data_IF_068519662759
#
_entry.id   IF_068519662759
#
_cell.length_a   1.000
_cell.length_b   1.000
_cell.length_c   1.000
_cell.angle_alpha   90.00
_cell.angle_beta   90.00
_cell.angle_gamma   90.00
#
_symmetry.space_group_name_H-M   'P 1'
#
loop_
_entity.id
_entity.type
_entity.pdbx_description
1 polymer ?
#
# COMPACT_ATOMS: atom_id res chain seq x y z
N UNK A 1 -7.30 -14.12 25.56
CA UNK A 1 -7.40 -15.16 25.09
C UNK A 1 -6.53 -16.12 24.90
N UNK A 2 -6.47 -17.68 24.93
CA UNK A 2 -5.23 -18.37 24.90
C UNK A 2 -5.35 -19.01 23.36
N UNK A 3 -4.09 -19.32 23.12
CA UNK A 3 -3.82 -19.88 21.50
C UNK A 3 -3.15 -20.32 22.09
N UNK A 4 -3.53 -22.17 21.52
CA UNK A 4 -2.93 -23.50 21.69
C UNK A 4 -1.77 -23.12 20.16
N UNK A 5 -0.50 -23.97 20.32
CA UNK A 5 -0.17 -24.34 18.94
C UNK A 5 1.15 -25.15 19.57
N UNK A 6 1.36 -26.74 18.94
CA UNK A 6 2.34 -27.23 19.14
C UNK A 6 3.85 -26.92 19.17
N UNK A 7 4.08 -25.43 18.49
CA UNK A 7 4.91 -24.87 17.84
C UNK A 7 4.66 -23.51 17.93
N UNK A 8 5.12 -22.52 18.58
CA UNK A 8 5.21 -21.13 18.97
C UNK A 8 6.40 -20.82 17.83
N UNK A 9 6.26 -20.52 16.28
CA UNK A 9 6.85 -19.69 15.44
C UNK A 9 6.62 -17.94 15.38
N UNK A 10 7.83 -17.74 14.50
CA UNK A 10 7.54 -16.03 14.24
C UNK A 10 6.41 -16.08 13.35
N UNK A 11 5.98 -17.33 12.25
CA UNK A 11 5.16 -16.93 11.44
C UNK A 11 3.99 -16.45 12.06
N UNK A 12 3.37 -18.03 13.51
CA UNK A 12 2.18 -17.65 13.74
C UNK A 12 1.98 -16.15 14.89
N UNK A 13 3.61 -15.85 15.88
CA UNK A 13 3.29 -14.81 16.05
C UNK A 13 2.42 -13.62 15.71
N UNK A 14 3.24 -13.34 14.25
CA UNK A 14 2.77 -12.51 13.91
C UNK A 14 1.26 -12.71 12.99
N UNK A 15 1.05 -13.29 12.22
CA UNK A 15 0.06 -13.40 11.87
C UNK A 15 -0.99 -13.47 12.99
N UNK A 16 -1.25 -14.61 14.13
CA UNK A 16 -1.96 -14.03 14.74
C UNK A 16 -1.97 -12.37 15.55
N UNK A 17 -1.08 -11.80 15.68
CA UNK A 17 -1.57 -10.25 16.23
C UNK A 17 -1.71 -9.66 15.54
N UNK A 18 -0.82 -9.67 13.85
CA UNK A 18 -2.16 -9.06 13.03
C UNK A 18 -3.67 -9.37 13.08
N UNK A 19 -4.19 -10.19 12.79
CA UNK A 19 -5.69 -10.63 12.96
C UNK A 19 -6.12 -10.50 14.09
N UNK A 20 -5.74 -10.99 15.74
CA UNK A 20 -5.83 -10.61 16.46
C UNK A 20 -5.77 -9.55 17.43
N UNK A 21 -4.72 -8.48 17.62
CA UNK A 21 -4.51 -7.42 17.90
C UNK A 21 -4.84 -6.10 17.33
N UNK A 22 -4.26 -6.65 15.93
CA UNK A 22 -4.31 -5.32 14.91
C UNK A 22 -5.62 -5.19 14.68
N UNK A 23 -6.46 -6.24 13.44
CA UNK A 23 -7.89 -6.36 12.75
C UNK A 23 -8.86 -6.29 13.87
N UNK A 24 -8.55 -7.17 15.11
CA UNK A 24 -9.94 -7.12 16.07
C UNK A 24 -9.55 -6.45 17.33
N UNK A 25 -8.64 -5.74 17.77
CA UNK A 25 -8.37 -5.20 19.36
C UNK A 25 -8.35 -6.30 20.25
N UNK A 26 -8.55 -7.52 19.99
CA UNK A 26 -8.19 -8.41 21.16
C UNK A 26 -6.50 -8.73 21.26
N UNK A 27 -6.30 -8.96 22.65
CA UNK A 27 -5.17 -9.59 23.54
C UNK A 27 -5.43 -11.04 23.37
N UNK A 28 -3.82 -11.38 22.91
CA UNK A 28 -3.78 -12.87 23.17
C UNK A 28 -2.82 -13.09 23.43
N UNK A 29 -2.43 -14.54 24.07
CA UNK A 29 -1.42 -15.46 24.94
C UNK A 29 -1.11 -16.68 24.33
N UNK A 30 0.26 -17.28 23.94
CA UNK A 30 0.46 -18.76 23.22
C UNK A 30 1.15 -19.98 24.45
N UNK A 31 0.53 -20.18 24.12
CA UNK A 31 1.12 -22.07 24.73
C UNK A 31 1.24 -22.68 24.33
N UNK A 32 2.60 -23.84 24.30
CA UNK A 32 2.64 -24.87 24.04
C UNK A 32 2.19 -26.51 24.77
N UNK A 33 1.59 -26.03 25.96
CA UNK A 33 1.48 -26.98 27.46
C UNK A 33 -0.09 -27.39 26.62
N UNK A 34 -0.60 -28.49 26.53
CA UNK A 34 -1.91 -29.09 26.24
C UNK A 34 -2.74 -28.85 27.81
N UNK A 35 -1.20 -29.26 28.88
CA UNK A 35 -1.77 -28.93 30.26
C UNK A 35 -2.79 -27.83 30.56
N UNK A 36 -2.01 -26.68 30.32
CA UNK A 36 -2.07 -25.30 30.79
C UNK A 36 -3.35 -25.11 29.60
N UNK A 37 -3.44 -25.36 27.76
CA UNK A 37 -4.53 -24.59 27.77
C UNK A 37 -5.94 -25.79 28.21
N UNK A 38 -5.92 -27.03 28.60
CA UNK A 38 -6.89 -28.02 28.62
C UNK A 38 -7.74 -26.96 30.33
N UNK A 39 -6.79 -26.50 31.02
CA UNK A 39 -6.77 -26.13 32.60
C UNK A 39 -7.43 -24.63 32.27
N UNK A 40 -7.01 -24.14 31.02
CA UNK A 40 -7.67 -22.39 30.66
C UNK A 40 -9.24 -22.12 30.77
N UNK A 41 -9.50 -21.64 32.08
CA UNK A 41 -10.76 -21.20 31.49
C UNK A 41 -11.36 -19.89 31.33
N UNK A 42 -11.57 -19.81 29.89
CA UNK A 42 -11.99 -18.98 29.06
C UNK A 42 -11.85 -18.98 27.65
N UNK A 43 -11.77 -18.17 27.17
CA UNK A 43 -11.72 -17.87 25.32
C UNK A 43 -10.48 -18.37 25.04
N UNK A 44 -10.65 -19.50 24.43
CA UNK A 44 -9.50 -20.26 23.86
C UNK A 44 -9.30 -20.90 22.80
N UNK A 45 -8.52 -20.83 21.69
CA UNK A 45 -8.83 -21.81 20.64
C UNK A 45 -7.31 -22.54 20.36
N UNK A 46 -7.86 -23.75 19.66
CA UNK A 46 -5.96 -24.66 19.54
C UNK A 46 -5.83 -24.34 17.84
N UNK A 47 -4.48 -24.23 17.60
CA UNK A 47 -4.22 -24.39 16.07
C UNK A 47 -2.64 -25.30 16.07
N UNK A 48 -2.88 -26.05 15.30
CA UNK A 48 -2.06 -27.36 15.30
C UNK A 48 -2.95 -28.59 14.25
N UNK A 49 -2.09 -29.58 14.21
CA UNK A 49 -2.76 -30.91 12.96
C UNK A 49 -3.45 -31.04 13.44
N UNK A 50 -3.69 -31.47 14.52
CA UNK A 50 -4.88 -32.12 15.06
C UNK A 50 -5.47 -31.71 16.25
N UNK A 51 -7.05 -31.74 16.50
CA UNK A 51 -7.54 -30.93 18.10
C UNK A 51 -6.77 -31.86 19.41
N UNK A 52 -7.16 -31.15 20.19
CA UNK A 52 -6.02 -31.30 21.73
C UNK A 52 -7.76 -31.76 22.75
N UNK A 53 -8.83 -31.02 22.17
CA UNK A 53 -10.39 -31.17 22.59
C UNK A 53 -11.47 -31.16 21.87
N UNK A 54 -13.04 -30.86 22.20
CA UNK A 54 -13.98 -30.37 21.49
C UNK A 54 -13.37 -28.99 21.18
N UNK A 55 -13.38 -28.30 21.76
CA UNK A 55 -12.78 -26.99 21.92
C UNK A 55 -13.03 -26.12 20.38
N UNK A 56 -12.64 -24.59 20.39
CA UNK A 56 -12.41 -24.36 19.44
C UNK A 56 -11.05 -24.83 18.54
N UNK A 57 -11.45 -25.70 17.30
CA UNK A 57 -9.79 -25.78 16.85
C UNK A 57 -9.88 -25.19 15.12
N UNK A 58 -8.83 -24.81 15.04
CA UNK A 58 -8.55 -24.33 13.28
C UNK A 58 -7.00 -25.25 13.32
N UNK A 59 -7.49 -25.90 11.88
CA UNK A 59 -6.20 -27.07 11.35
C UNK A 59 -5.36 -26.12 10.68
N UNK A 60 -3.74 -26.43 11.08
CA UNK A 60 -2.56 -25.85 11.03
C UNK A 60 -2.20 -26.75 9.17
N UNK A 61 -1.89 -25.71 8.50
CA UNK A 61 -1.00 -25.75 7.18
C UNK A 61 0.59 -25.75 7.53
N UNK A 62 1.53 -26.40 6.81
CA UNK A 62 2.62 -26.07 7.30
C UNK A 62 3.44 -25.48 6.77
N UNK A 63 3.05 -23.97 5.73
CA UNK A 63 3.52 -22.97 6.13
C UNK A 63 3.80 -21.78 7.59
N UNK A 64 3.26 -21.96 8.01
CA UNK A 64 3.56 -21.17 9.66
C UNK A 64 4.23 -22.23 10.26
N UNK A 65 4.22 -23.24 10.72
CA UNK A 65 5.47 -24.30 11.21
C UNK A 65 6.72 -24.65 10.44
N UNK A 66 6.83 -24.64 9.44
CA UNK A 66 7.76 -24.46 8.80
C UNK A 66 8.99 -23.15 8.75
N UNK A 67 10.12 -22.96 8.41
CA UNK A 67 11.36 -22.27 7.68
C UNK A 67 11.64 -22.56 6.29
N UNK A 68 12.28 -21.68 5.97
CA UNK A 68 12.44 -20.94 4.45
C UNK A 68 11.46 -20.74 3.59
N UNK A 69 11.88 -20.64 2.24
CA UNK A 69 11.05 -19.74 1.25
C UNK A 69 11.22 -21.75 0.51
N UNK A 70 9.76 -22.01 -0.18
CA UNK A 70 9.55 -23.15 -1.40
C UNK A 70 8.39 -22.57 -1.98
N UNK A 71 8.65 -23.38 -3.33
CA UNK A 71 7.12 -23.41 -3.96
C UNK A 71 5.52 -23.76 -3.49
N UNK A 72 4.61 -23.26 -3.19
CA UNK A 72 3.12 -24.15 -2.79
C UNK A 72 2.48 -24.14 -3.83
N UNK A 73 1.92 -25.26 -4.23
CA UNK A 73 1.00 -25.25 -4.80
C UNK A 73 -0.91 -25.14 -3.74
N UNK A 74 -1.09 -24.05 -4.45
CA UNK A 74 -2.14 -23.22 -3.99
C UNK A 74 -3.59 -23.95 -5.11
N UNK A 75 -4.31 -24.35 -3.98
CA UNK A 75 -5.52 -24.65 -4.77
C UNK A 75 -6.93 -23.64 -3.85
N UNK A 76 -7.90 -23.33 -4.98
CA UNK A 76 -8.27 -22.73 -4.55
C UNK A 76 -9.59 -23.08 -4.01
N UNK A 77 -10.69 -22.55 -3.47
CA UNK A 77 -11.84 -23.13 -3.04
C UNK A 77 -12.64 -22.08 -2.82
N UNK A 78 -14.26 -21.89 -2.63
CA UNK A 78 -15.52 -21.41 -2.27
C UNK A 78 -15.72 -21.57 -1.18
N UNK A 79 -15.57 -20.47 0.36
CA UNK A 79 -15.87 -20.48 1.20
C UNK A 79 -17.34 -19.53 1.58
N UNK A 80 -18.20 -19.93 1.24
CA UNK A 80 -19.07 -18.50 1.53
C UNK A 80 -19.39 -17.73 0.65
N UNK A 81 -19.26 -18.03 -0.56
CA UNK A 81 -19.08 -17.00 -2.08
C UNK A 81 -17.83 -16.20 -1.82
N UNK A 82 -16.59 -16.17 -0.71
CA UNK A 82 -15.70 -15.91 -0.65
C UNK A 82 -14.10 -16.69 -1.02
N UNK A 83 -13.40 -16.71 -2.17
CA UNK A 83 -12.28 -17.04 -2.38
C UNK A 83 -11.74 -17.67 -1.42
N UNK A 84 -10.93 -18.85 -1.20
CA UNK A 84 -10.29 -18.95 0.21
C UNK A 84 -9.28 -20.34 -0.70
N UNK A 85 -8.11 -20.59 0.50
CA UNK A 85 -7.12 -21.28 0.23
C UNK A 85 -6.26 -22.06 1.26
N UNK A 86 -5.47 -22.89 0.81
CA UNK A 86 -4.91 -23.53 2.19
C UNK A 86 -5.92 -24.75 2.51
N UNK A 87 -6.57 -25.49 1.99
CA UNK A 87 -7.56 -26.09 2.12
C UNK A 87 -7.21 -27.33 3.32
N UNK A 88 -8.15 -28.12 4.70
CA UNK A 88 -7.37 -28.34 5.31
C UNK A 88 -8.86 -29.44 5.31
N UNK A 89 -8.36 -30.70 5.81
CA UNK A 89 -9.14 -32.09 5.30
C UNK A 89 -9.51 -32.58 6.88
N UNK A 90 -9.89 -31.62 8.02
CA UNK A 90 -10.24 -31.82 9.49
C UNK A 90 -11.59 -31.41 9.55
N UNK A 91 -12.30 -32.75 9.58
CA UNK A 91 -13.92 -32.33 9.46
C UNK A 91 -14.47 -31.07 10.96
N UNK A 92 -12.99 -31.22 12.08
CA UNK A 92 -13.86 -31.14 13.20
C UNK A 92 -12.98 -29.42 13.43
N UNK A 93 -12.22 -28.80 12.12
CA UNK A 93 -11.46 -27.78 11.72
C UNK A 93 -12.70 -26.65 11.45
N UNK A 94 -13.04 -25.69 12.35
CA UNK A 94 -13.47 -24.59 12.30
C UNK A 94 -13.63 -23.53 10.97
N UNK A 95 -12.93 -24.00 10.44
CA UNK A 95 -13.10 -23.60 8.51
C UNK A 95 -12.12 -24.59 7.89
N UNK A 96 -12.70 -25.30 6.66
CA UNK A 96 -12.24 -26.27 5.34
C UNK A 96 -11.13 -25.20 5.15
N UNK A 97 -10.54 -24.84 5.35
CA UNK A 97 -8.91 -24.16 5.04
C UNK A 97 -8.51 -23.64 6.52
N UNK A 98 -7.07 -23.30 6.21
CA UNK A 98 -6.49 -22.38 7.03
C UNK A 98 -5.87 -21.11 6.91
N UNK A 99 -7.21 -19.95 7.76
CA UNK A 99 -7.18 -18.67 7.17
C UNK A 99 -5.94 -18.16 7.62
N UNK A 100 -5.21 -18.68 8.85
CA UNK A 100 -3.91 -18.04 8.95
C UNK A 100 -2.56 -18.20 8.45
N UNK A 101 -2.80 -19.28 7.50
CA UNK A 101 -1.49 -19.58 6.26
C UNK A 101 -2.04 -18.62 5.44
N UNK A 102 -3.20 -18.67 4.95
CA UNK A 102 -3.62 -17.97 3.58
C UNK A 102 -3.53 -16.59 3.85
N UNK A 103 -3.97 -15.74 5.06
CA UNK A 103 -3.26 -15.01 5.35
C UNK A 103 -2.27 -14.76 4.92
N UNK A 104 -1.14 -15.00 6.34
CA UNK A 104 0.31 -14.92 6.25
C UNK A 104 0.83 -14.69 4.99
N UNK A 105 0.47 -15.72 3.67
CA UNK A 105 0.99 -15.88 2.38
C UNK A 105 1.01 -14.74 1.87
N UNK A 106 -0.65 -14.36 1.65
CA UNK A 106 -0.78 -12.60 1.25
C UNK A 106 -0.08 -11.67 2.09
N UNK A 107 0.06 -11.93 2.92
CA UNK A 107 0.41 -10.22 3.64
C UNK A 107 2.31 -10.05 4.15
N UNK A 108 3.00 -11.25 3.68
CA UNK A 108 4.59 -11.67 3.51
C UNK A 108 4.85 -11.57 1.97
N UNK A 109 4.00 -11.17 1.40
CA UNK A 109 4.39 -11.72 -0.19
C UNK A 109 4.86 -12.95 -0.68
N UNK A 110 4.75 -13.82 -0.46
CA UNK A 110 5.30 -14.90 0.10
C UNK A 110 5.73 -15.37 -1.55
N UNK A 111 4.97 -15.30 -2.68
CA UNK A 111 5.20 -15.43 -4.16
C UNK A 111 5.97 -14.23 -4.37
N UNK A 112 6.22 -12.99 -3.93
CA UNK A 112 7.69 -11.98 -4.41
C UNK A 112 9.17 -12.45 -3.83
N UNK A 113 8.93 -13.68 -2.99
CA UNK A 113 10.26 -14.12 -2.46
C UNK A 113 10.58 -15.41 -3.37
N UNK A 114 9.41 -16.11 -4.45
CA UNK A 114 9.99 -16.79 -5.71
C UNK A 114 9.92 -16.57 -6.96
N UNK A 115 10.90 -16.82 -7.67
CA UNK A 115 11.12 -16.53 -9.04
C UNK A 115 10.06 -16.13 -9.45
N UNK A 116 9.88 -14.37 -10.03
CA UNK A 116 8.69 -13.95 -10.67
C UNK A 116 9.40 -13.77 -11.91
N UNK A 117 8.10 -13.55 -12.97
CA UNK A 117 8.60 -12.88 -14.32
C UNK A 117 8.53 -11.02 -13.87
N UNK A 118 9.70 -10.26 -13.72
CA UNK A 118 9.56 -8.83 -13.55
C UNK A 118 9.19 -7.70 -14.88
N UNK A 119 7.91 -6.98 -14.64
CA UNK A 119 7.58 -5.86 -15.60
C UNK A 119 8.56 -5.11 -16.21
N UNK A 120 8.47 -3.98 -16.86
CA UNK A 120 9.52 -3.17 -17.97
C UNK A 120 10.08 -2.39 -16.89
N UNK A 121 9.32 -2.05 -15.67
CA UNK A 121 10.27 -1.20 -14.46
C UNK A 121 10.78 -2.11 -13.37
N UNK A 122 10.98 -3.17 -13.65
CA UNK A 122 11.16 -4.20 -12.81
C UNK A 122 10.83 -4.54 -11.71
N UNK A 123 9.51 -4.70 -11.99
CA UNK A 123 8.85 -4.45 -10.55
C UNK A 123 7.83 -6.02 -10.45
N UNK A 124 7.51 -6.43 -9.48
CA UNK A 124 6.49 -7.32 -9.60
C UNK A 124 4.92 -7.46 -10.28
N UNK A 125 4.61 -8.24 -11.38
CA UNK A 125 3.62 -8.14 -12.43
C UNK A 125 2.02 -8.11 -11.51
N UNK A 126 1.25 -7.91 -11.54
CA UNK A 126 -0.07 -7.39 -11.17
C UNK A 126 -0.79 -9.07 -11.25
N UNK A 127 -0.67 -9.03 -13.13
CA UNK A 127 -1.13 -10.22 -14.09
C UNK A 127 -0.54 -11.69 -13.80
N UNK A 128 0.48 -11.59 -13.06
CA UNK A 128 0.87 -12.70 -12.79
C UNK A 128 0.56 -13.31 -11.40
N UNK A 129 0.21 -12.38 -10.27
CA UNK A 129 0.35 -12.59 -8.93
C UNK A 129 -1.18 -13.61 -8.90
N UNK A 130 -1.24 -14.35 -7.81
CA UNK A 130 -2.17 -15.32 -7.12
C UNK A 130 -3.54 -14.74 -7.12
N UNK A 131 -3.79 -13.59 -6.65
CA UNK A 131 -4.75 -12.77 -6.59
C UNK A 131 -5.59 -12.65 -8.08
N UNK A 132 -4.69 -11.95 -8.92
CA UNK A 132 -5.24 -11.57 -10.34
C UNK A 132 -5.94 -12.48 -10.87
N UNK A 133 -4.72 -13.92 -10.62
CA UNK A 133 -5.38 -15.32 -11.74
C UNK A 133 -6.20 -15.78 -11.39
N UNK A 134 -6.69 -15.76 -10.04
CA UNK A 134 -7.79 -15.73 -8.80
C UNK A 134 -9.02 -14.73 -8.99
N UNK A 135 -9.44 -13.66 -9.49
CA UNK A 135 -10.19 -13.38 -9.36
C UNK A 135 -10.30 -12.05 -8.37
N UNK A 136 -9.56 -12.03 -7.31
CA UNK A 136 -9.72 -11.44 -5.94
C UNK A 136 -8.91 -10.34 -5.43
N UNK A 137 -8.39 -9.58 -6.29
CA UNK A 137 -7.69 -7.71 -6.51
C UNK A 137 -8.61 -6.95 -5.67
N UNK A 138 -9.85 -7.45 -5.77
CA UNK A 138 -10.79 -6.37 -5.21
C UNK A 138 -11.31 -6.76 -3.96
N UNK A 139 -10.82 -7.71 -3.53
CA UNK A 139 -10.98 -8.10 -1.71
C UNK A 139 -10.40 -8.26 -1.09
N UNK A 140 -10.10 -7.10 0.20
CA UNK A 140 -9.36 -7.36 1.81
C UNK A 140 -9.85 -8.36 2.25
N UNK A 141 -9.22 -9.69 1.19
CA UNK A 141 -9.38 -10.99 2.09
C UNK A 141 -9.00 -11.76 3.63
N UNK A 142 -8.38 -10.68 3.69
CA UNK A 142 -7.43 -11.12 5.33
C UNK A 142 -8.42 -10.32 6.07
N UNK A 143 -8.95 -8.96 5.75
CA UNK A 143 -9.40 -8.47 6.91
C UNK A 143 -11.04 -9.00 6.44
N UNK A 144 -11.29 -9.20 6.03
CA UNK A 144 -12.66 -10.40 5.86
C UNK A 144 -13.06 -11.83 6.62
N UNK A 145 -11.72 -12.82 6.14
CA UNK A 145 -11.39 -13.48 7.35
C UNK A 145 -11.17 -13.33 8.57
N UNK A 146 -10.64 -12.26 8.95
CA UNK A 146 -10.37 -11.80 10.18
C UNK A 146 -11.95 -11.47 11.26
N UNK A 147 -12.62 -10.65 10.41
CA UNK A 147 -14.48 -10.79 10.73
C UNK A 147 -14.94 -12.11 10.83
N UNK A 148 -14.40 -13.06 10.09
CA UNK A 148 -15.37 -14.56 9.98
C UNK A 148 -14.85 -15.55 11.28
N UNK A 149 -13.41 -15.12 11.37
CA UNK A 149 -13.07 -15.34 12.67
C UNK A 149 -13.66 -15.02 13.96
N UNK A 150 -13.51 -13.79 13.88
CA UNK A 150 -14.12 -13.08 15.02
C UNK A 150 -15.67 -14.04 15.13
N UNK A 151 -16.95 -13.91 14.28
CA UNK A 151 -18.18 -14.75 14.58
C UNK A 151 -17.94 -16.13 14.85
N UNK A 152 -17.00 -17.01 14.16
CA UNK A 152 -16.95 -18.18 15.16
C UNK A 152 -16.13 -18.30 16.35
N UNK A 153 -15.44 -17.45 16.91
CA UNK A 153 -15.42 -17.37 18.40
C UNK A 153 -16.80 -16.80 19.17
N UNK A 154 -17.27 -15.72 19.04
CA UNK A 154 -18.63 -15.47 19.15
C UNK A 154 -19.51 -16.58 19.33
N UNK A 155 -19.73 -17.40 18.34
CA UNK A 155 -20.61 -18.37 18.58
C UNK A 155 -20.26 -19.46 19.64
N UNK A 156 -18.83 -20.00 19.38
CA UNK A 156 -18.55 -20.58 20.63
C UNK A 156 -18.60 -20.11 21.63
N UNK A 157 -18.21 -19.23 22.26
CA UNK A 157 -17.58 -18.03 23.42
C UNK A 157 -18.95 -17.00 23.32
N UNK A 158 -19.71 -17.35 23.88
CA UNK A 158 -20.73 -15.88 23.64
C UNK A 158 -20.21 -14.68 24.20
N UNK A 159 -19.38 -14.64 25.43
CA UNK A 159 -19.20 -13.45 26.65
C UNK A 159 -17.94 -12.69 25.33
N UNK A 160 -17.36 -13.46 24.47
CA UNK A 160 -16.53 -12.91 23.42
C UNK A 160 -16.55 -11.35 22.83
N UNK A 161 -16.61 -10.62 22.95
CA UNK A 161 -16.47 -9.48 22.37
C UNK A 161 -15.12 -8.28 21.89
N UNK A 162 -15.27 -7.74 20.96
CA UNK A 162 -13.86 -7.28 20.29
C UNK A 162 -14.46 -5.96 19.91
N UNK A 163 -13.44 -4.83 19.62
CA UNK A 163 -13.84 -3.52 18.88
C UNK A 163 -13.47 -3.15 17.92
N UNK A 164 -14.52 -2.89 17.09
CA UNK A 164 -13.95 -2.26 15.93
C UNK A 164 -13.27 -1.55 15.79
N UNK A 165 -12.44 -1.72 14.59
CA UNK A 165 -11.47 -1.12 13.89
C UNK A 165 -12.59 0.35 13.61
N UNK A 166 -11.77 1.76 13.23
CA UNK A 166 -13.03 3.03 12.48
C UNK A 166 -12.19 2.95 11.40
N UNK A 167 -13.08 3.05 10.14
CA UNK A 167 -12.63 3.19 9.03
C UNK A 167 -12.36 4.25 9.29
N UNK A 168 -10.67 4.56 7.76
CA UNK A 168 -9.99 5.88 7.78
C UNK A 168 -10.01 6.12 6.22
N UNK A 169 -9.80 7.48 5.66
CA UNK A 169 -9.54 7.74 4.38
C UNK A 169 -7.97 8.36 4.57
N UNK A 170 -7.16 8.40 3.66
CA UNK A 170 -5.72 8.48 4.11
C UNK A 170 -5.43 9.05 2.58
N UNK A 171 -5.45 10.62 1.89
CA UNK A 171 -4.88 11.17 1.21
C UNK A 171 -3.89 11.07 0.79
N UNK A 172 -2.74 10.19 -0.70
CA UNK A 172 -1.71 10.40 -0.52
C UNK A 172 -1.70 11.70 -2.06
N UNK A 173 -0.48 12.03 -2.14
CA UNK A 173 0.03 12.79 -3.40
C UNK A 173 1.28 12.65 -3.81
N UNK A 174 1.55 12.75 -5.06
CA UNK A 174 3.20 12.27 -5.59
C UNK A 174 3.61 13.20 -6.20
N UNK A 175 4.43 13.96 -6.37
CA UNK A 175 5.19 15.19 -6.99
C UNK A 175 5.96 14.96 -7.62
N UNK A 176 6.24 13.98 -8.56
CA UNK A 176 7.36 13.61 -9.85
C UNK A 176 7.71 14.57 -10.71
N UNK A 177 6.70 15.84 -10.36
CA UNK A 177 7.59 16.96 -11.13
C UNK A 177 6.50 18.19 -10.42
N UNK A 178 7.35 18.89 -9.67
CA UNK A 178 6.44 19.77 -8.98
C UNK A 178 5.84 21.35 -10.53
N UNK A 179 6.33 21.39 -11.05
CA UNK A 179 6.39 22.27 -12.55
C UNK A 179 6.49 21.57 -13.89
N UNK A 180 5.28 21.94 -14.50
CA UNK A 180 5.21 21.10 -15.77
C UNK A 180 6.79 22.06 -16.72
N UNK A 181 6.68 23.29 -16.64
CA UNK A 181 7.37 24.29 -17.32
C UNK A 181 8.74 24.74 -16.44
N UNK A 182 7.97 25.66 -15.04
CA UNK A 182 8.83 26.44 -14.27
C UNK A 182 9.98 25.79 -13.72
N UNK A 183 10.55 26.38 -13.37
CA UNK A 183 11.89 26.32 -12.33
C UNK A 183 12.72 24.98 -13.19
N UNK A 184 12.31 24.35 -14.26
CA UNK A 184 13.49 23.35 -14.77
C UNK A 184 15.03 23.98 -15.51
N UNK A 185 15.05 24.87 -15.52
CA UNK A 185 16.53 25.76 -15.59
C UNK A 185 16.39 26.07 -17.39
N UNK A 186 17.41 26.52 -17.59
CA UNK A 186 17.35 27.35 -19.39
C UNK A 186 17.78 26.16 -20.35
N UNK A 187 18.44 25.23 -19.77
CA UNK A 187 18.96 24.17 -20.74
C UNK A 187 17.85 23.12 -21.11
N UNK A 188 16.94 22.77 -20.08
CA UNK A 188 15.89 22.08 -20.01
C UNK A 188 15.02 22.52 -20.87
N UNK A 189 14.64 24.02 -20.90
CA UNK A 189 13.64 24.58 -21.33
C UNK A 189 13.99 24.91 -22.55
N UNK A 190 14.99 25.30 -23.23
CA UNK A 190 15.53 25.67 -24.37
C UNK A 190 15.28 24.24 -25.39
N UNK A 191 15.73 22.79 -24.73
CA UNK A 191 15.90 21.71 -25.47
C UNK A 191 14.19 21.20 -25.04
N UNK A 192 13.09 21.62 -24.54
CA UNK A 192 11.89 21.50 -24.63
C UNK A 192 11.13 22.04 -25.53
N UNK A 193 11.67 23.47 -26.04
CA UNK A 193 11.15 23.85 -27.40
C UNK A 193 11.72 23.66 -28.97
N UNK A 194 13.12 22.86 -28.69
CA UNK A 194 13.84 22.60 -29.98
C UNK A 194 12.89 20.69 -30.02
N UNK A 195 12.36 20.33 -28.88
CA UNK A 195 11.81 19.17 -29.41
C UNK A 195 10.28 19.23 -29.63
N UNK A 196 9.41 20.23 -29.03
CA UNK A 196 8.35 20.84 -29.93
C UNK A 196 8.59 21.35 -30.99
N UNK A 197 9.36 21.90 -31.72
CA UNK A 197 9.19 22.37 -32.96
C UNK A 197 9.38 21.55 -33.61
N UNK A 198 10.42 20.57 -33.27
CA UNK A 198 10.93 19.24 -34.39
C UNK A 198 9.35 18.01 -34.08
N UNK A 199 8.64 18.39 -33.49
CA UNK A 199 7.54 17.57 -33.34
C UNK A 199 6.29 18.04 -33.48
N UNK A 200 6.70 19.86 -34.54
CA UNK A 200 5.32 20.71 -35.06
C UNK A 200 4.05 20.55 -33.91
N UNK A 201 4.72 20.08 -32.50
CA UNK A 201 3.54 20.81 -31.89
C UNK A 201 3.58 22.36 -31.33
N UNK A 202 3.01 23.31 -31.68
CA UNK A 202 2.93 24.18 -31.06
C UNK A 202 1.84 24.52 -30.11
N UNK A 203 0.74 23.55 -29.83
CA UNK A 203 0.21 23.96 -28.42
C UNK A 203 1.01 24.00 -27.38
N UNK A 204 2.13 23.19 -26.98
CA UNK A 204 2.92 22.76 -26.19
C UNK A 204 3.77 23.93 -26.22
N UNK A 205 3.95 24.84 -27.39
CA UNK A 205 4.98 26.02 -27.19
C UNK A 205 4.03 27.23 -26.48
N UNK A 206 3.38 27.54 -27.16
CA UNK A 206 2.43 28.42 -26.79
C UNK A 206 2.18 28.28 -24.87
N UNK A 207 1.54 26.99 -24.69
CA UNK A 207 1.41 26.80 -23.39
C UNK A 207 2.85 27.02 -22.06
N UNK A 208 3.56 26.41 -22.45
CA UNK A 208 4.95 26.80 -21.77
C UNK A 208 5.15 28.08 -22.35
N UNK A 209 4.99 28.77 -23.02
CA UNK A 209 5.55 30.58 -23.21
C UNK A 209 4.72 31.23 -21.91
N UNK A 210 3.24 31.09 -22.51
CA UNK A 210 2.12 31.64 -21.43
C UNK A 210 2.28 31.51 -19.79
N UNK A 211 2.78 29.91 -19.77
CA UNK A 211 3.13 29.95 -18.17
C UNK A 211 4.16 30.46 -17.54
N UNK A 212 5.45 30.33 -18.32
CA UNK A 212 7.02 30.82 -18.25
C UNK A 212 7.05 32.33 -18.52
N UNK A 213 5.99 33.17 -18.70
CA UNK A 213 5.66 34.97 -18.39
C UNK A 213 4.56 34.72 -17.92
N UNK A 214 4.31 34.43 -16.97
CA UNK A 214 3.45 34.04 -16.01
C UNK A 214 1.66 35.00 -16.19
N UNK A 215 1.52 35.27 -17.94
CA UNK A 215 0.25 35.04 -18.72
C UNK A 215 -0.92 33.87 -17.93
N UNK A 216 -0.18 32.37 -17.68
CA UNK A 216 -1.01 31.47 -17.23
C UNK A 216 -0.49 30.89 -16.23
N UNK A 217 -1.22 30.05 -15.00
CA UNK A 217 -0.29 29.50 -13.96
C UNK A 217 0.13 28.23 -14.59
N UNK A 218 1.02 27.48 -14.40
CA UNK A 218 1.82 26.09 -14.67
C UNK A 218 0.76 25.36 -14.15
N UNK A 219 0.61 24.26 -15.62
CA UNK A 219 -0.42 23.00 -15.43
C UNK A 219 -0.34 22.21 -14.29
N UNK A 220 1.21 21.84 -13.57
CA UNK A 220 1.47 21.52 -12.50
C UNK A 220 1.32 21.84 -11.22
N UNK A 221 0.84 23.01 -11.04
CA UNK A 221 0.92 24.11 -10.08
C UNK A 221 -0.59 23.96 -9.53
N UNK A 222 -0.71 22.89 -8.96
CA UNK A 222 -2.45 22.74 -8.59
C UNK A 222 -2.89 22.93 -7.02
N UNK A 223 -1.52 23.05 -6.36
CA UNK A 223 -1.15 23.22 -4.77
C UNK A 223 -2.35 23.90 -4.61
N UNK A 224 -2.95 24.96 -4.74
CA UNK A 224 -4.17 25.63 -4.19
C UNK A 224 -5.15 24.94 -4.14
N UNK A 225 -5.73 24.51 -5.51
CA UNK A 225 -6.98 23.28 -5.66
C UNK A 225 -6.98 22.34 -4.54
N UNK A 226 -5.73 21.81 -4.54
CA UNK A 226 -5.55 20.93 -3.65
C UNK A 226 -5.23 21.04 -2.03
N UNK A 227 -4.65 22.42 -1.48
CA UNK A 227 -5.44 22.58 -0.20
C UNK A 227 -6.65 23.31 0.04
N UNK A 228 -7.51 23.82 -1.07
CA UNK A 228 -8.75 24.03 -0.80
C UNK A 228 -9.86 22.73 -0.87
N UNK A 229 -9.07 21.44 -1.30
CA UNK A 229 -10.13 20.27 -0.85
C UNK A 229 -9.93 19.90 0.56
N UNK A 230 -8.63 20.16 0.79
CA UNK A 230 -7.98 19.73 1.86
C UNK A 230 -8.99 20.25 3.26
N UNK A 231 -9.25 21.56 3.36
CA UNK A 231 -9.53 22.63 4.10
C UNK A 231 -11.39 22.31 4.18
N UNK A 232 -11.55 22.25 3.17
CA UNK A 232 -13.17 21.76 2.92
C UNK A 232 -13.93 20.51 3.17
N UNK A 233 -12.44 19.15 3.47
CA UNK A 233 -12.96 17.99 3.96
C UNK A 233 -12.46 17.53 5.01
N UNK A 234 -11.35 18.34 5.18
CA UNK A 234 -10.61 18.87 6.75
C UNK A 234 -9.96 17.06 6.74
N UNK A 235 -9.00 17.31 5.79
CA UNK A 235 -8.35 16.27 5.29
C UNK A 235 -6.59 16.62 5.87
N UNK A 236 -5.98 15.77 5.81
CA UNK A 236 -4.09 15.72 6.43
C UNK A 236 -3.71 14.95 5.66
N UNK A 237 -3.19 15.29 4.43
CA UNK A 237 -2.59 13.86 3.16
C UNK A 237 -1.12 14.02 3.63
N UNK A 238 -0.62 13.30 2.72
CA UNK A 238 0.70 12.73 2.76
C UNK A 238 1.43 13.53 1.12
N UNK A 239 2.08 14.11 1.64
CA UNK A 239 2.52 14.50 0.05
C UNK A 239 4.36 13.57 -0.34
N UNK A 240 4.39 12.45 -1.17
CA UNK A 240 5.68 12.01 -1.07
C UNK A 240 6.45 13.13 -2.87
N UNK A 241 7.97 13.45 -2.17
CA UNK A 241 8.51 14.28 -2.91
C UNK A 241 9.78 13.75 -3.78
N UNK A 242 9.78 13.79 -5.33
CA UNK A 242 10.42 13.12 -5.68
C UNK A 242 11.71 13.42 -5.27
N UNK A 243 12.50 13.94 -4.72
CA UNK A 243 13.74 15.17 -4.35
C UNK A 243 15.24 14.32 -4.71
N UNK A 244 15.34 14.37 -5.94
CA UNK A 244 16.68 13.39 -6.58
C UNK A 244 17.33 14.26 -7.45
N UNK A 245 18.22 13.18 -7.90
CA UNK A 245 19.11 14.32 -8.90
C UNK A 245 17.92 13.58 -10.23
N UNK A 246 18.28 14.68 -11.26
CA UNK A 246 17.93 14.55 -12.71
C UNK A 246 18.06 12.99 -13.12
N UNK A 247 17.80 12.31 -13.76
CA UNK A 247 18.09 11.09 -14.45
C UNK A 247 17.13 11.02 -15.65
N UNK A 248 17.34 9.69 -16.32
CA UNK A 248 16.08 9.04 -17.03
C UNK A 248 14.58 9.15 -16.43
N UNK A 249 14.67 8.21 -15.48
CA UNK A 249 13.31 8.35 -15.09
C UNK A 249 12.91 9.31 -14.25
N UNK A 250 13.25 10.19 -13.62
CA UNK A 250 13.70 10.98 -12.41
C UNK A 250 13.47 12.32 -13.31
N UNK A 251 12.43 12.91 -13.50
CA UNK A 251 12.56 14.81 -14.41
C UNK A 251 12.15 15.65 -13.55
N UNK A 252 12.02 16.01 -12.18
CA UNK A 252 11.90 16.95 -11.06
C UNK A 252 13.04 17.90 -11.00
N UNK A 253 12.54 19.04 -10.02
CA UNK A 253 13.37 19.61 -10.47
C UNK A 253 14.43 20.09 -9.52
N UNK A 254 15.78 20.45 -9.82
CA UNK A 254 16.71 20.27 -9.26
C UNK A 254 16.95 20.42 -7.53
N UNK A 255 17.22 19.78 -6.81
CA UNK A 255 16.92 19.49 -5.45
C UNK A 255 17.74 21.15 -5.01
N UNK A 256 18.74 22.04 -5.48
CA UNK A 256 19.11 22.77 -5.15
C UNK A 256 17.95 24.31 -5.50
N UNK A 257 17.12 24.02 -6.18
CA UNK A 257 16.62 25.23 -6.36
C UNK A 257 15.36 25.51 -5.14
N UNK A 258 15.34 26.57 -5.22
CA UNK A 258 15.30 27.83 -3.53
C UNK A 258 13.75 27.74 -3.77
N UNK A 259 13.01 27.67 -4.65
CA UNK A 259 11.64 27.71 -4.77
C UNK A 259 10.83 26.37 -5.06
N UNK A 260 11.78 25.29 -5.22
CA UNK A 260 11.40 23.89 -4.82
C UNK A 260 11.39 23.87 -3.54
N UNK A 261 12.42 24.22 -2.61
CA UNK A 261 12.43 23.89 -1.53
C UNK A 261 11.76 24.88 -0.61
N UNK A 262 11.13 26.05 -0.73
CA UNK A 262 9.94 26.68 -0.46
C UNK A 262 8.58 26.14 -0.91
N UNK A 263 8.17 25.77 -1.90
CA UNK A 263 7.14 24.81 -1.93
C UNK A 263 7.15 23.73 -0.43
N UNK A 264 8.56 22.96 -0.68
CA UNK A 264 8.38 21.97 0.05
C UNK A 264 7.93 22.14 1.43
N UNK A 265 8.49 23.33 1.74
CA UNK A 265 8.41 24.04 3.28
C UNK A 265 7.04 24.01 3.39
N UNK A 266 6.47 24.90 2.39
CA UNK A 266 4.79 25.45 2.32
C UNK A 266 3.61 23.73 2.51
N UNK A 267 4.26 22.48 1.70
CA UNK A 267 3.46 21.80 1.91
C UNK A 267 3.67 21.22 3.09
N UNK A 268 4.95 21.27 3.82
CA UNK A 268 5.11 20.80 5.33
C UNK A 268 4.30 21.44 6.39
N UNK A 269 3.62 22.48 5.91
CA UNK A 269 3.14 23.66 7.12
C UNK A 269 1.68 22.93 7.55
N UNK A 270 1.05 22.09 7.00
CA UNK A 270 -0.34 21.89 6.79
C UNK A 270 -0.36 20.31 6.15
N UNK A 271 0.56 19.54 5.81
CA UNK A 271 0.86 18.42 5.41
C UNK A 271 1.70 17.55 6.12
N UNK A 272 1.58 15.84 6.06
CA UNK A 272 2.86 15.51 6.06
C UNK A 272 3.57 15.49 4.79
N UNK A 273 5.03 15.56 4.75
CA UNK A 273 5.69 15.14 3.86
C UNK A 273 6.65 14.13 3.89
N UNK A 274 6.75 13.23 3.22
CA UNK A 274 7.64 11.69 2.84
C UNK A 274 8.30 11.67 1.53
N UNK A 275 9.53 10.85 1.41
CA UNK A 275 10.67 11.20 0.87
C UNK A 275 9.54 9.87 -0.53
N UNK A 276 9.87 10.39 -1.78
CA UNK A 276 9.35 9.76 -3.36
C UNK A 276 11.20 8.92 -3.63
N UNK A 277 11.52 8.24 -2.97
CA UNK A 277 13.22 7.56 -3.54
C UNK A 277 13.22 7.29 -4.78
N UNK A 278 14.44 8.10 -5.47
CA UNK A 278 14.20 8.34 -7.44
C UNK A 278 14.57 6.54 -7.87
N UNK A 279 14.04 6.26 -9.03
CA UNK A 279 13.92 4.57 -9.33
C UNK A 279 15.14 4.13 -9.43
N UNK A 280 16.36 5.17 -9.78
CA UNK A 280 17.54 4.43 -9.49
C UNK A 280 18.18 3.96 -7.85
N UNK A 281 17.80 5.06 -6.89
CA UNK A 281 18.19 4.58 -5.58
C UNK A 281 17.70 3.45 -4.86
N UNK A 282 16.62 2.76 -5.97
CA UNK A 282 16.10 1.48 -5.11
C UNK A 282 16.98 -0.02 -5.14
N UNK A 283 18.43 0.24 -6.35
CA UNK A 283 19.24 -0.57 -6.46
C UNK A 283 20.32 -0.45 -5.98
N UNK A 284 20.52 1.23 -5.34
CA UNK A 284 22.22 1.60 -4.92
C UNK A 284 21.62 2.61 -3.70
N UNK A 285 21.68 1.70 -2.17
CA UNK A 285 21.56 2.30 -1.02
C UNK A 285 22.33 3.66 -0.45
N UNK A 286 23.37 4.12 -1.15
CA UNK A 286 23.99 5.30 -1.10
C UNK A 286 23.63 6.33 -1.22
N UNK A 287 22.67 6.64 -2.77
CA UNK A 287 21.97 7.26 -3.46
C UNK A 287 20.74 7.18 -2.51
N UNK A 288 19.95 6.93 -2.10
CA UNK A 288 19.18 6.72 -0.97
C UNK A 288 19.01 7.40 -0.32
N UNK A 289 19.95 7.05 0.74
CA UNK A 289 20.70 7.84 1.88
C UNK A 289 21.18 9.57 1.71
N UNK A 290 21.51 9.74 0.21
CA UNK A 290 21.78 11.13 0.08
C UNK A 290 20.30 11.88 -0.39
N UNK A 291 19.63 11.05 -0.92
CA UNK A 291 17.85 11.73 -1.38
C UNK A 291 17.17 11.83 -0.06
N UNK A 292 17.06 10.82 0.78
CA UNK A 292 16.50 11.02 2.53
C UNK A 292 16.93 12.43 3.12
N UNK A 293 18.43 12.29 3.46
CA UNK A 293 18.73 13.40 3.99
C UNK A 293 18.89 14.67 3.55
N UNK A 294 18.99 14.58 2.18
CA UNK A 294 18.80 16.07 1.61
C UNK A 294 17.30 16.77 1.75
N UNK A 295 16.36 15.70 1.76
CA UNK A 295 15.21 16.44 1.95
C UNK A 295 14.94 16.69 3.48
N UNK A 296 15.54 15.61 4.56
CA UNK A 296 15.49 15.88 6.05
C UNK A 296 16.19 17.44 6.05
N UNK A 297 17.20 17.58 5.90
CA UNK A 297 18.10 18.65 5.97
C UNK A 297 16.91 20.64 5.22
N UNK A 298 16.12 19.99 4.87
CA UNK A 298 15.37 20.94 3.65
C UNK A 298 14.29 21.64 4.56
N UNK A 299 13.29 20.44 5.01
CA UNK A 299 12.62 20.48 6.24
C UNK A 299 12.96 20.65 7.98
N UNK A 300 14.44 20.15 8.02
CA UNK A 300 14.80 20.17 9.70
C UNK A 300 14.35 19.21 10.02
N UNK A 301 14.11 18.33 9.87
CA UNK A 301 13.14 17.18 10.94
C UNK A 301 13.51 15.68 9.96
N UNK A 302 13.37 14.80 10.71
CA UNK A 302 13.85 13.83 10.14
C UNK A 302 12.09 13.27 9.07
N UNK A 303 12.56 12.20 8.24
CA UNK A 303 12.25 11.45 6.99
C UNK A 303 11.57 10.05 7.42
N UNK A 304 10.66 10.06 7.66
CA UNK A 304 10.28 8.46 8.53
C UNK A 304 9.36 7.80 7.23
N UNK A 305 8.64 8.37 6.35
CA UNK A 305 7.98 8.10 5.50
C UNK A 305 8.26 7.95 3.44
N UNK A 306 8.00 6.49 3.38
CA UNK A 306 8.12 6.49 2.03
C UNK A 306 7.44 6.15 0.64
N UNK A 307 7.70 6.37 -0.50
CA UNK A 307 6.70 5.48 -1.68
C UNK A 307 7.85 5.21 -2.83
N UNK A 308 7.96 4.55 -2.86
CA UNK A 308 9.33 3.85 -4.50
C UNK A 308 8.69 4.49 -5.35
N UNK A 309 9.25 5.72 -6.16
CA UNK A 309 8.92 5.56 -7.45
C UNK A 309 8.57 5.15 -8.43
N UNK A 310 7.80 4.96 -9.24
CA UNK A 310 6.74 3.48 -10.40
C UNK A 310 6.59 2.20 -9.00
N UNK A 311 6.32 2.70 -7.84
CA UNK A 311 5.76 1.37 -7.13
C UNK A 311 6.95 0.44 -6.74
N UNK A 312 8.47 0.57 -7.37
CA UNK A 312 9.13 -0.62 -7.30
C UNK A 312 9.70 -1.00 -5.93
N UNK A 313 8.89 -2.02 -5.70
CA UNK A 313 9.28 -3.20 -4.88
C UNK A 313 9.93 -4.34 -4.90
N UNK A 314 11.36 -4.22 -4.59
CA UNK A 314 12.49 -5.46 -4.51
C UNK A 314 12.54 -6.09 -3.62
N UNK A 315 11.64 -7.21 -2.84
CA UNK A 315 11.52 -7.86 -1.33
C UNK A 315 12.84 -8.76 -1.17
N UNK A 316 13.22 -8.55 -0.01
CA UNK A 316 13.35 -7.73 0.99
C UNK A 316 14.52 -6.93 0.96
N UNK A 317 14.69 -5.87 -0.36
CA UNK A 317 16.06 -5.82 -0.13
C UNK A 317 15.85 -3.54 -0.32
N UNK A 318 14.47 -3.58 -0.36
CA UNK A 318 14.12 -2.35 -0.76
C UNK A 318 13.62 -1.97 0.51
N UNK A 319 12.77 -3.03 1.48
CA UNK A 319 12.55 -2.20 2.69
C UNK A 319 13.64 -2.82 3.85
N UNK A 320 14.87 -3.10 3.63
CA UNK A 320 15.59 -3.16 4.35
C UNK A 320 16.53 -2.01 4.07
N UNK A 321 16.72 -1.54 3.00
CA UNK A 321 17.19 -0.65 2.87
C UNK A 321 16.74 1.09 3.52
N UNK A 322 15.29 1.00 3.61
CA UNK A 322 14.21 1.96 4.20
C UNK A 322 14.82 1.74 5.80
N UNK A 323 14.63 0.69 5.87
CA UNK A 323 14.51 0.41 7.50
C UNK A 323 15.91 0.96 8.02
N UNK A 324 17.29 0.52 7.38
CA UNK A 324 18.63 1.13 7.48
C UNK A 324 18.42 2.75 7.67
N UNK A 325 18.13 3.35 7.00
CA UNK A 325 17.96 5.12 6.97
C UNK A 325 16.17 5.64 7.92
N UNK A 326 15.65 4.81 9.22
CA UNK A 326 15.23 4.93 9.37
C UNK A 326 13.48 5.59 9.56
N UNK A 327 13.55 4.97 8.46
CA UNK A 327 12.02 5.04 7.81
C UNK A 327 11.32 4.19 8.38
N UNK A 328 10.11 4.99 9.01
CA UNK A 328 8.91 3.56 9.80
C UNK A 328 7.68 3.57 8.99
N UNK A 329 7.41 4.27 7.78
CA UNK A 329 6.48 3.82 6.91
C UNK A 329 6.56 3.54 5.82
N UNK A 330 6.45 2.64 4.83
CA UNK A 330 6.30 2.45 3.25
C UNK A 330 5.02 2.67 3.02
N UNK A 331 4.71 3.38 2.27
CA UNK A 331 3.06 3.66 1.31
C UNK A 331 3.61 3.30 -0.39
N UNK A 332 3.92 2.46 -0.55
CA UNK A 332 4.19 1.75 -1.83
C UNK A 332 3.37 0.26 -2.00
N UNK A 333 2.95 -0.78 -1.08
CA UNK A 333 2.37 -1.42 -1.43
C UNK A 333 1.30 -1.63 -2.37
N UNK A 334 1.19 -1.13 -3.75
CA UNK A 334 -0.15 -1.63 -4.03
C UNK A 334 0.21 -1.92 -5.83
N UNK A 335 -0.60 -2.14 -6.63
CA UNK A 335 -0.50 -2.11 -8.08
C UNK A 335 -0.08 -1.27 -9.03
N UNK A 336 0.73 -1.05 -10.26
CA UNK A 336 0.50 0.45 -10.69
C UNK A 336 -0.73 -0.01 -12.04
N UNK A 337 -0.61 -0.89 -12.18
CA UNK A 337 -1.52 -1.53 -13.31
C UNK A 337 -2.68 -2.14 -13.29
N UNK A 338 -3.82 -2.49 -12.08
CA UNK A 338 -4.54 -2.56 -11.40
C UNK A 338 -5.13 -2.12 -10.21
N UNK A 339 -6.03 -1.72 -9.96
CA UNK A 339 -6.85 -1.24 -8.47
C UNK A 339 -7.16 -2.36 -7.81
N UNK A 340 -6.93 -2.21 -6.41
CA UNK A 340 -7.00 -3.62 -5.62
C UNK A 340 -6.38 -3.70 -4.18
N UNK A 341 -6.19 -4.82 -3.57
CA UNK A 341 -5.81 -5.22 -2.46
C UNK A 341 -4.43 -6.07 -2.52
N UNK A 342 -3.14 -5.50 -3.32
CA UNK A 342 -2.03 -6.19 -3.53
C UNK A 342 -1.71 -7.08 -2.55
N UNK A 343 -1.42 -6.94 -0.98
CA UNK A 343 -1.15 -8.00 0.00
C UNK A 343 -2.55 -8.50 0.28
N UNK A 344 -4.08 -8.45 -0.24
CA UNK A 344 -5.23 -9.11 0.23
C UNK A 344 -5.97 -8.41 1.32
N UNK A 345 -5.54 -7.12 1.69
CA UNK A 345 -5.45 -6.74 3.02
C UNK A 345 -5.79 -5.07 2.47
N UNK A 346 -6.46 -4.06 3.60
CA UNK A 346 -6.62 -2.79 3.44
C UNK A 346 -6.46 -2.25 4.86
N UNK A 347 -5.65 -3.06 5.71
CA UNK A 347 -5.54 -2.33 7.04
C UNK A 347 -3.85 -2.26 6.96
N UNK A 348 -3.09 -1.27 7.90
CA UNK A 348 -2.00 -1.57 7.94
C UNK A 348 -0.91 -2.53 8.95
N UNK A 349 0.08 -3.27 8.28
CA UNK A 349 0.37 -4.55 9.13
C UNK A 349 2.16 -4.19 8.66
N UNK A 350 2.58 -4.95 9.66
CA UNK A 350 4.65 -4.89 9.76
C UNK A 350 4.75 -5.64 8.51
N UNK A 351 5.92 -4.98 8.37
CA UNK A 351 6.78 -5.83 6.88
C UNK A 351 7.58 -7.28 8.24
N UNK A 352 6.52 -8.59 7.39
CA UNK A 352 7.39 -9.64 7.90
C UNK A 352 8.96 -10.14 6.92
N UNK A 353 10.21 -9.68 7.42
CA UNK A 353 10.91 -10.46 6.41
C UNK A 353 11.25 -12.35 6.35
N UNK A 354 10.42 -12.53 5.39
CA UNK A 354 10.52 -13.85 4.91
C UNK A 354 11.94 -14.31 5.22
N UNK A 355 13.06 -13.73 4.41
CA UNK A 355 13.98 -14.82 4.28
C UNK A 355 15.09 -14.23 5.68
N UNK A 356 14.37 -13.76 6.60
CA UNK A 356 15.40 -13.75 8.20
C UNK A 356 14.50 -14.54 8.57
N UNK A 357 13.19 -14.63 8.45
CA UNK A 357 12.33 -15.08 9.22
C UNK A 357 11.71 -14.30 10.54
N UNK A 358 11.70 -12.76 10.62
CA UNK A 358 11.37 -12.42 11.75
C UNK A 358 10.49 -10.97 11.34
N UNK A 359 9.77 -10.79 12.51
CA UNK A 359 8.39 -9.77 11.66
C UNK A 359 9.20 -8.19 11.98
N UNK A 360 9.52 -6.92 11.33
CA UNK A 360 10.22 -6.12 11.77
C UNK A 360 9.38 -4.71 12.33
N UNK A 361 10.10 -4.07 12.60
CA UNK A 361 9.10 -2.38 13.04
C UNK A 361 8.82 -1.70 11.58
N UNK A 362 8.99 -1.89 10.13
CA UNK A 362 8.40 -1.10 9.25
C UNK A 362 7.08 -1.24 8.86
N UNK A 363 6.46 -0.13 9.05
CA UNK A 363 4.79 -0.17 8.73
C UNK A 363 4.84 -0.16 7.32
N UNK A 364 3.66 -1.13 6.61
CA UNK A 364 2.71 -1.39 5.30
C UNK A 364 1.81 -0.81 5.50
N UNK A 365 1.53 0.34 4.42
CA UNK A 365 0.41 0.99 4.16
C UNK A 365 0.14 0.87 2.81
N UNK A 366 -0.73 -0.16 2.19
CA UNK A 366 -0.88 -0.26 1.18
C UNK A 366 -2.14 0.40 0.47
N UNK A 367 -2.18 0.67 -0.75
CA UNK A 367 -2.87 1.52 -1.12
C UNK A 367 -3.58 0.76 -2.03
N UNK A 368 -4.95 1.15 -2.79
CA UNK A 368 -6.03 0.58 -3.34
C UNK A 368 -6.15 0.80 -4.25
N UNK A 369 -5.84 2.35 -4.52
CA UNK A 369 -6.36 3.33 -6.20
C UNK A 369 -5.11 4.22 -6.46
N UNK A 370 -4.62 4.21 -7.89
CA UNK A 370 -3.70 5.32 -8.11
C UNK A 370 -4.88 5.86 -9.80
N UNK A 371 -4.53 7.45 -9.43
CA UNK A 371 -5.09 8.13 -10.62
C UNK A 371 -4.53 7.75 -11.95
N UNK A 372 -2.83 6.90 -12.30
CA UNK A 372 -2.81 6.87 -13.27
C UNK A 372 -2.82 5.32 -14.12
N UNK A 373 -3.41 4.72 -12.68
CA UNK A 373 -3.71 2.93 -13.01
C UNK A 373 -5.07 3.16 -13.71
N UNK A 374 -6.01 4.33 -13.74
CA UNK A 374 -7.53 4.32 -13.90
C UNK A 374 -6.92 4.96 -15.33
N UNK A 375 -6.23 6.41 -15.98
CA UNK A 375 -6.09 6.52 -16.77
C UNK A 375 -5.24 6.62 -18.05
N UNK A 376 -3.97 5.55 -17.40
CA UNK A 376 -2.38 5.64 -18.26
C UNK A 376 -2.79 3.72 -18.34
N UNK A 377 -3.44 3.13 -17.31
CA UNK A 377 -3.22 1.38 -17.44
C UNK A 377 -4.43 1.24 -18.09
N UNK A 378 -5.83 1.66 -17.82
CA UNK A 378 -6.73 0.71 -17.72
C UNK A 378 -7.66 1.67 -18.99
N UNK A 379 -6.99 2.88 -19.22
CA UNK A 379 -7.83 3.50 -20.55
C UNK A 379 -8.95 3.77 -20.03
N UNK A 380 -9.73 4.27 -18.79
CA UNK A 380 -10.92 5.06 -18.31
C UNK A 380 -10.80 6.35 -18.29
N UNK A 381 -12.25 6.72 -19.00
CA UNK A 381 -11.99 8.28 -19.36
C UNK A 381 -13.06 8.56 -17.69
N UNK A 382 -12.49 10.10 -17.12
CA UNK A 382 -12.91 10.66 -15.89
C UNK A 382 -14.47 10.35 -15.38
N UNK A 383 -15.40 10.33 -16.45
CA UNK A 383 -16.89 10.38 -16.19
C UNK A 383 -17.06 8.47 -16.10
N UNK A 384 -16.49 7.79 -15.99
CA UNK A 384 -16.43 6.39 -15.41
C UNK A 384 -15.99 6.13 -14.87
N UNK A 385 -14.71 6.72 -13.99
CA UNK A 385 -14.15 6.24 -13.17
C UNK A 385 -14.90 5.99 -12.21
N UNK A 386 -15.62 6.52 -11.24
CA UNK A 386 -16.56 6.16 -10.18
C UNK A 386 -17.06 5.03 -9.77
N UNK A 387 -17.06 4.33 -11.58
CA UNK A 387 -17.43 2.96 -11.38
C UNK A 387 -16.66 2.43 -10.79
N UNK A 388 -15.23 2.42 -10.45
CA UNK A 388 -14.07 1.45 -10.52
C UNK A 388 -13.61 1.64 -8.81
N UNK A 389 -14.06 3.21 -8.83
CA UNK A 389 -13.70 3.33 -7.64
C UNK A 389 -14.70 3.17 -6.11
N UNK A 390 -16.01 3.70 -6.33
CA UNK A 390 -17.00 3.56 -5.25
C UNK A 390 -16.97 2.10 -5.03
N UNK A 391 -16.90 1.19 -5.48
CA UNK A 391 -16.75 -0.49 -5.39
C UNK A 391 -15.41 -0.59 -4.04
N UNK A 392 -14.93 -0.53 -4.16
CA UNK A 392 -13.04 -0.12 -3.45
C UNK A 392 -13.33 0.36 -2.39
N UNK A 393 -13.74 1.50 -1.80
CA UNK A 393 -14.35 2.43 -0.99
C UNK A 393 -15.09 1.48 -0.35
N UNK A 394 -16.15 0.55 -0.58
CA UNK A 394 -17.46 0.11 -0.24
C UNK A 394 -16.72 -1.44 0.61
N UNK A 395 -15.61 -2.07 0.11
CA UNK A 395 -15.17 -2.77 0.30
C UNK A 395 -14.26 -2.73 1.71
N UNK A 396 -13.48 -1.54 1.37
CA UNK A 396 -13.06 -0.47 2.59
C UNK A 396 -13.92 -0.34 4.18
N UNK A 397 -14.84 0.22 3.86
CA UNK A 397 -15.94 0.55 4.79
C UNK A 397 -16.90 -0.85 5.49
N UNK A 398 -17.30 -1.77 4.77
CA UNK A 398 -17.35 -2.99 5.07
C UNK A 398 -16.40 -3.76 6.07
N UNK A 399 -15.53 -3.38 5.84
CA UNK A 399 -14.37 -4.15 7.09
C UNK A 399 -13.71 -2.85 8.29
N UNK A 400 -14.15 -1.93 8.25
CA UNK A 400 -13.37 -0.69 8.73
C UNK A 400 -12.23 -0.48 8.41
N UNK A 401 -11.78 -0.57 7.16
CA UNK A 401 -10.28 -0.49 7.24
C UNK A 401 -9.69 1.01 6.41
N UNK A 402 -8.84 1.00 6.47
CA UNK A 402 -7.95 2.20 5.73
C UNK A 402 -7.55 2.17 3.90
N UNK A 403 -8.52 3.25 3.65
CA UNK A 403 -8.59 3.95 2.13
C UNK A 403 -7.18 4.83 1.89
N UNK A 404 -6.64 4.60 1.01
CA UNK A 404 -5.44 4.81 0.64
C UNK A 404 -5.67 5.41 -0.59
N UNK A 405 -5.88 6.41 -1.40
CA UNK A 405 -5.31 6.71 -2.73
C UNK A 405 -4.16 7.56 -2.62
N UNK A 406 -3.69 6.93 -3.80
CA UNK A 406 -2.54 7.74 -4.58
C UNK A 406 -2.69 9.18 -6.01
N UNK A 407 -2.93 10.12 -5.71
CA UNK A 407 -2.87 11.05 -6.60
C UNK A 407 -1.34 11.53 -7.06
N UNK A 408 -1.27 12.08 -8.03
CA UNK A 408 -0.45 13.00 -8.99
C UNK A 408 -1.10 14.80 -8.90
N UNK A 409 -0.20 15.60 -8.49
CA UNK A 409 -0.13 16.89 -8.71
C UNK A 409 -0.56 17.27 -10.04
N UNK A 410 0.13 16.61 -11.19
CA UNK A 410 0.02 16.36 -12.86
C UNK A 410 -1.73 15.93 -13.15
N UNK A 411 -2.14 15.10 -12.50
CA UNK A 411 -3.45 14.88 -12.91
C UNK A 411 -4.50 15.61 -12.45
N UNK A 412 -4.70 16.53 -11.31
CA UNK A 412 -5.10 17.97 -11.27
C UNK A 412 -5.10 18.97 -12.14
N UNK A 413 -4.23 18.34 -13.43
CA UNK A 413 -3.79 19.82 -14.16
C UNK A 413 -5.47 20.65 -14.81
N UNK A 414 -6.25 19.57 -15.06
CA UNK A 414 -7.27 19.75 -16.17
C UNK A 414 -6.69 20.16 -17.39
N UNK A 415 -5.46 19.28 -17.84
CA UNK A 415 -5.13 19.56 -18.70
C UNK A 415 -4.82 18.25 -19.61
N UNK A 416 -5.12 18.58 -21.22
CA UNK A 416 -4.74 17.07 -21.91
C UNK A 416 -5.41 15.67 -21.52
N UNK A 417 -4.78 14.49 -21.20
CA UNK A 417 -5.21 13.54 -20.57
C UNK A 417 -6.40 13.78 -19.18
N UNK A 418 -5.71 14.91 -18.77
CA UNK A 418 -6.48 14.83 -17.20
C UNK A 418 -7.81 16.04 -17.54
N UNK A 419 -8.24 16.45 -17.99
CA UNK A 419 -9.53 16.99 -18.09
C UNK A 419 -10.49 16.02 -17.42
N UNK A 420 -11.06 17.06 -16.38
CA UNK A 420 -12.55 16.23 -15.87
C UNK A 420 -12.19 15.76 -14.39
N UNK A 421 -10.60 15.09 -14.23
CA UNK A 421 -10.31 14.51 -13.03
C UNK A 421 -10.03 15.36 -12.04
N UNK A 422 -10.15 16.47 -11.80
CA UNK A 422 -10.63 17.49 -9.97
C UNK A 422 -11.71 16.71 -9.84
N UNK A 423 -12.80 16.48 -10.49
CA UNK A 423 -14.03 16.33 -10.84
C UNK A 423 -14.33 14.56 -10.12
N UNK A 424 -13.23 13.76 -10.06
CA UNK A 424 -13.70 12.62 -9.79
C UNK A 424 -12.72 12.37 -8.61
N UNK A 425 -11.63 13.36 -8.14
CA UNK A 425 -10.57 13.39 -7.19
C UNK A 425 -11.72 14.10 -6.27
N UNK A 426 -12.61 14.92 -6.46
CA UNK A 426 -13.40 15.43 -5.42
C UNK A 426 -14.62 14.67 -5.00
N UNK A 427 -15.21 14.03 -6.03
CA UNK A 427 -16.46 13.16 -5.71
C UNK A 427 -15.97 11.84 -5.17
N UNK A 428 -14.88 11.50 -5.37
CA UNK A 428 -13.95 10.38 -4.87
C UNK A 428 -13.78 10.67 -3.44
N UNK A 429 -13.29 12.13 -3.16
CA UNK A 429 -12.93 12.17 -1.36
C UNK A 429 -14.06 12.42 -0.95
N UNK A 430 -15.10 13.09 -1.66
CA UNK A 430 -16.47 13.05 -0.66
C UNK A 430 -17.16 11.50 -0.57
N UNK A 431 -16.90 10.47 -1.28
CA UNK A 431 -17.27 8.92 -1.24
C UNK A 431 -16.42 8.32 0.07
N UNK A 432 -15.39 9.00 0.33
CA UNK A 432 -13.99 8.14 0.77
C UNK A 432 -14.07 8.97 2.30
N UNK A 433 -14.83 9.89 2.59
CA UNK A 433 -14.69 10.79 3.85
C UNK A 433 -15.65 10.33 4.70
#
# INVERSE_FOLDING_TARGET
MLIFTNKITNRIKFIFNLIFRELLNVNIEFTSSEQDYLAYEGVKLCYAKKPVDDGLYFAASNLLLERGIRHIELLMMDYEGLPAFFTVFFKESAMPFDPFAASFYLVSRYEEYLPYRKDEYGRFSANDCFAYKNGFLNKPLVNIWAYKIADIIKNKYPSFSFTDNKYKYVPTIDIDAAWAYKQKGLFRTLGAYANSIVKFDLTEIIERTKALINVQNDPFNTYEFQLEIQKKYNLKPIYFILFAEYGFNDKNIPVQNQKFQTLIKSLADYAEVGIHPSYNSNSNPKKLRTEVVKLSKVLNREITKSRQHFLKIQLPGTYRNLINLDITDDYSMGFAAHPGFRAGICSTFNFYDLDMDIETKLRIHPFTLMDGTLRDYLNIDAGDAMKTIKPLIDEVKAVNGTFISLWHNESLSETKRWIGWRKVYEEMIKEAS
#
